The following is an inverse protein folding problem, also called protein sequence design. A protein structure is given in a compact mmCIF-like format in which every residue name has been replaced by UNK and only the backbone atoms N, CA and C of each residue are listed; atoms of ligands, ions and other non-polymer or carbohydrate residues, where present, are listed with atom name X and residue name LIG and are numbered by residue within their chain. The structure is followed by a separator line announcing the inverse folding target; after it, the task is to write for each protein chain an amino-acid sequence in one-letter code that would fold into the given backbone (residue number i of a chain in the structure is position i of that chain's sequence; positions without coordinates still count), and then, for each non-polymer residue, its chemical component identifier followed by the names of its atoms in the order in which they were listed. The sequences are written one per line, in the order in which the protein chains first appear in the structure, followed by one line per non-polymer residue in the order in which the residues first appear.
data_IF_145290579323
#
_entry.id   IF_145290579323
#
_cell.length_a   1.000
_cell.length_b   1.000
_cell.length_c   1.000
_cell.angle_alpha   90.00
_cell.angle_beta   90.00
_cell.angle_gamma   90.00
#
_symmetry.space_group_name_H-M   'P 1'
#
loop_
_entity.id
_entity.type
_entity.pdbx_description
1 polymer ?
#
# COMPACT_ATOMS: atom_id res chain seq x y z
N UNK A 1 1.22 -16.87 -12.81
CA UNK A 1 1.11 -15.67 -12.39
C UNK A 1 -0.30 -14.97 -12.93
N UNK A 2 -0.87 -14.51 -11.99
CA UNK A 2 -2.29 -14.30 -12.60
C UNK A 2 -3.25 -13.01 -12.06
N UNK A 3 -3.81 -12.52 -12.91
CA UNK A 3 -4.39 -11.69 -12.90
C UNK A 3 -5.38 -11.40 -10.99
N UNK A 4 -5.33 -10.77 -10.66
CA UNK A 4 -6.23 -10.44 -9.49
C UNK A 4 -7.10 -9.10 -9.91
N UNK A 5 -8.45 -9.16 -9.52
CA UNK A 5 -9.52 -8.02 -9.89
C UNK A 5 -9.26 -7.09 -8.41
N UNK A 6 -9.09 -7.39 -7.24
CA UNK A 6 -8.94 -6.78 -5.99
C UNK A 6 -7.93 -5.97 -5.69
N UNK A 7 -6.96 -5.98 -6.73
CA UNK A 7 -5.68 -5.54 -6.16
C UNK A 7 -4.62 -4.79 -7.63
N UNK A 8 -3.67 -4.28 -7.32
CA UNK A 8 -3.19 -3.93 -8.91
C UNK A 8 -1.86 -4.62 -9.04
N UNK A 9 -1.59 -5.19 -8.29
CA UNK A 9 -0.46 -6.43 -7.86
C UNK A 9 -0.81 -7.68 -8.55
N UNK A 10 -0.34 -8.38 -9.63
CA UNK A 10 -0.83 -9.40 -9.68
C UNK A 10 -0.11 -10.89 -9.28
N UNK A 11 -0.91 -12.15 -9.01
CA UNK A 11 -0.96 -12.88 -7.76
C UNK A 11 0.36 -13.80 -8.50
N UNK A 12 1.45 -14.75 -7.67
CA UNK A 12 1.94 -15.60 -7.98
C UNK A 12 1.50 -17.15 -7.08
N UNK A 13 1.28 -18.04 -7.47
CA UNK A 13 0.73 -18.84 -6.98
C UNK A 13 2.12 -19.63 -6.53
N UNK A 14 2.52 -20.00 -5.36
CA UNK A 14 3.81 -20.67 -5.10
C UNK A 14 3.89 -21.94 -4.27
N UNK A 15 3.67 -22.90 -5.25
CA UNK A 15 3.76 -24.28 -4.88
C UNK A 15 5.18 -24.26 -3.51
N UNK A 16 4.45 -24.62 -1.95
CA UNK A 16 5.58 -24.40 -1.37
C UNK A 16 7.00 -25.64 -0.99
N UNK A 17 7.78 -25.90 -1.52
CA UNK A 17 8.64 -26.54 -0.68
C UNK A 17 9.36 -26.23 0.26
N UNK A 18 9.23 -27.00 1.43
CA UNK A 18 9.45 -26.73 2.52
C UNK A 18 10.61 -26.36 3.16
N UNK A 19 10.78 -24.90 3.39
CA UNK A 19 12.38 -24.30 3.97
C UNK A 19 12.46 -23.05 4.33
N UNK A 20 11.72 -23.10 5.44
CA UNK A 20 12.39 -21.23 6.61
C UNK A 20 12.03 -21.72 7.68
N UNK A 21 13.51 -21.65 8.58
CA UNK A 21 13.58 -21.66 10.26
C UNK A 21 13.09 -20.84 10.62
N UNK A 22 12.26 -20.72 11.31
CA UNK A 22 11.76 -19.56 12.21
C UNK A 22 12.92 -19.31 13.13
N UNK A 23 13.02 -17.37 13.35
CA UNK A 23 14.06 -17.02 14.02
C UNK A 23 14.01 -17.54 15.72
N UNK A 24 15.03 -17.93 16.93
CA UNK A 24 14.53 -18.22 17.89
C UNK A 24 14.76 -17.13 18.86
N UNK A 25 13.40 -17.08 19.52
CA UNK A 25 13.28 -15.69 20.54
C UNK A 25 13.71 -15.63 21.49
N UNK A 26 13.54 -14.15 22.17
CA UNK A 26 14.34 -13.99 23.11
C UNK A 26 13.50 -12.91 23.79
N UNK A 27 13.01 -13.34 25.25
CA UNK A 27 12.09 -12.78 26.52
C UNK A 27 10.93 -12.52 26.44
N UNK A 28 9.94 -13.03 27.60
CA UNK A 28 8.87 -13.17 27.39
C UNK A 28 7.62 -11.68 27.39
N UNK A 29 8.12 -10.30 28.18
CA UNK A 29 7.46 -9.35 27.57
C UNK A 29 7.90 -9.18 26.05
N UNK A 30 8.73 -9.14 25.74
CA UNK A 30 9.16 -8.70 24.24
C UNK A 30 8.35 -9.22 23.13
N UNK A 31 8.08 -10.77 23.65
CA UNK A 31 7.19 -11.32 22.50
C UNK A 31 5.84 -11.35 22.63
N UNK A 32 4.74 -11.21 23.66
CA UNK A 32 3.53 -10.52 23.44
C UNK A 32 3.61 -9.21 23.09
N UNK A 33 4.17 -8.15 22.86
CA UNK A 33 3.82 -7.05 22.08
C UNK A 33 4.72 -7.66 20.60
N UNK A 34 5.46 -8.38 20.32
CA UNK A 34 5.91 -8.68 19.26
C UNK A 34 4.96 -9.79 18.48
N UNK A 35 4.15 -10.35 18.96
CA UNK A 35 3.60 -12.24 18.47
C UNK A 35 2.09 -11.27 18.16
N UNK A 36 1.87 -10.31 18.95
CA UNK A 36 0.35 -9.86 17.97
C UNK A 36 0.82 -8.74 16.92
N UNK A 37 2.07 -8.21 16.07
CA UNK A 37 1.85 -8.02 15.07
C UNK A 37 2.21 -8.59 14.44
N UNK A 38 3.87 -10.05 14.45
CA UNK A 38 3.94 -11.00 14.02
C UNK A 38 3.23 -12.05 13.02
N UNK A 39 1.98 -11.93 13.25
CA UNK A 39 0.89 -12.52 12.52
C UNK A 39 0.02 -12.03 12.04
N UNK A 40 0.46 -10.82 11.65
CA UNK A 40 -0.60 -9.97 10.72
C UNK A 40 -0.46 -9.60 9.39
N UNK A 41 0.49 -10.19 9.17
CA UNK A 41 0.56 -10.25 7.08
C UNK A 41 1.25 -9.20 7.17
N UNK A 42 1.65 -9.05 5.44
CA UNK A 42 1.89 -7.92 5.04
C UNK A 42 1.05 -6.62 4.98
N UNK A 43 1.62 -5.64 5.17
CA UNK A 43 -0.02 -4.28 5.49
C UNK A 43 1.47 -3.53 4.44
N UNK A 44 2.34 -3.02 4.49
CA UNK A 44 2.91 -1.48 3.67
C UNK A 44 3.49 -2.17 2.73
N UNK A 45 3.56 -1.52 1.70
CA UNK A 45 3.90 -1.45 0.17
C UNK A 45 3.48 -2.74 -0.69
N UNK A 46 2.13 -2.95 -0.83
CA UNK A 46 1.56 -4.14 -1.80
C UNK A 46 0.86 -3.47 -2.82
N UNK A 47 1.17 -2.48 -3.21
CA UNK A 47 0.38 -2.13 -4.91
C UNK A 47 1.42 -2.46 -5.82
N UNK A 48 1.31 -2.28 -7.36
CA UNK A 48 1.70 -2.40 -8.20
C UNK A 48 2.92 -2.01 -8.13
N UNK A 49 4.23 -2.19 -8.56
CA UNK A 49 5.58 -1.25 -8.91
C UNK A 49 6.05 -0.45 -7.61
N UNK A 50 5.41 -0.58 -6.59
CA UNK A 50 6.08 0.05 -5.58
C UNK A 50 6.74 -1.10 -4.65
N UNK A 51 7.96 0.18 -4.32
CA UNK A 51 9.13 -1.02 -3.02
C UNK A 51 9.50 0.16 -2.30
N UNK A 52 10.11 -0.34 -1.51
CA UNK A 52 10.88 0.38 -0.06
C UNK A 52 12.45 -0.34 -0.07
N UNK A 53 13.18 1.66 0.50
CA UNK A 53 14.51 0.62 0.90
C UNK A 53 14.57 0.67 2.18
N UNK A 54 15.49 0.08 2.83
CA UNK A 54 16.23 0.01 4.23
C UNK A 54 17.53 0.79 3.99
N UNK A 55 17.02 2.15 4.89
CA UNK A 55 18.37 3.11 4.51
C UNK A 55 19.34 2.84 5.57
N UNK A 56 18.95 2.53 7.22
CA UNK A 56 19.74 2.01 7.91
C UNK A 56 19.19 1.13 9.28
N UNK A 57 20.25 0.09 9.59
CA UNK A 57 19.72 -0.80 10.51
C UNK A 57 20.74 -0.10 11.61
N UNK A 58 20.07 -0.33 13.33
CA UNK A 58 20.64 -0.57 14.27
C UNK A 58 21.42 -1.81 14.45
N UNK A 59 22.43 -1.47 15.13
CA UNK A 59 23.11 -3.04 15.27
C UNK A 59 22.66 -3.30 16.75
N UNK A 60 22.58 -2.05 17.77
CA UNK A 60 22.08 -2.51 19.29
C UNK A 60 21.15 -2.84 19.73
N UNK A 61 19.75 -2.20 18.92
CA UNK A 61 18.26 -2.62 18.81
C UNK A 61 17.77 -3.01 17.85
N UNK A 62 16.46 -3.59 17.63
CA UNK A 62 15.88 -4.72 16.90
C UNK A 62 15.30 -3.73 16.13
N UNK A 63 15.50 -2.51 15.32
CA UNK A 63 15.06 -1.44 14.60
C UNK A 63 15.58 -1.63 13.22
N UNK A 64 14.97 -1.04 12.36
CA UNK A 64 15.49 -0.16 11.12
C UNK A 64 14.55 0.86 10.42
N UNK A 65 15.35 1.75 9.72
CA UNK A 65 14.90 3.17 9.19
C UNK A 65 14.52 2.68 7.73
N UNK A 66 13.18 2.65 7.53
CA UNK A 66 12.78 2.29 5.86
C UNK A 66 12.25 3.75 5.50
N UNK A 67 12.52 3.94 4.19
CA UNK A 67 12.04 4.84 3.38
C UNK A 67 10.77 4.57 2.11
N UNK A 68 9.34 4.92 2.41
CA UNK A 68 8.46 4.59 2.11
C UNK A 68 8.73 5.01 0.62
N UNK A 69 7.86 4.35 -0.22
CA UNK A 69 7.21 5.42 -1.77
C UNK A 69 6.55 6.45 -1.52
N UNK A 70 6.47 6.65 -0.08
CA UNK A 70 5.47 7.99 -0.21
C UNK A 70 6.67 8.83 0.60
N UNK A 71 8.08 8.59 0.21
CA UNK A 71 9.41 9.34 0.70
C UNK A 71 9.60 9.70 2.36
N UNK A 72 8.67 9.15 2.87
CA UNK A 72 8.95 9.30 4.42
C UNK A 72 9.58 7.59 4.87
N UNK A 73 10.26 8.72 6.09
CA UNK A 73 11.59 7.53 6.72
C UNK A 73 10.84 6.83 7.76
N UNK A 74 10.33 5.62 8.23
CA UNK A 74 9.90 5.11 9.07
C UNK A 74 10.48 4.46 10.00
N UNK A 75 10.61 4.22 11.16
CA UNK A 75 11.14 3.08 12.00
C UNK A 75 10.54 2.20 12.30
N UNK A 76 11.03 0.75 11.40
CA UNK A 76 10.45 -0.48 11.88
C UNK A 76 11.11 -1.60 12.67
N UNK A 77 10.41 -2.03 13.21
CA UNK A 77 11.15 -3.56 14.05
C UNK A 77 11.69 -4.44 12.92
N UNK A 78 13.06 -5.32 12.93
CA UNK A 78 13.71 -6.00 12.18
C UNK A 78 13.09 -6.83 11.73
N UNK A 79 12.11 -7.27 13.11
CA UNK A 79 12.10 -8.73 13.45
C UNK A 79 10.52 -8.92 12.18
N UNK A 80 9.97 -7.99 11.84
CA UNK A 80 8.95 -8.05 10.78
C UNK A 80 9.29 -8.52 9.22
N UNK A 81 8.69 -9.79 8.94
CA UNK A 81 9.02 -10.27 7.31
C UNK A 81 8.77 -9.05 6.52
N UNK A 82 9.85 -9.32 5.21
CA UNK A 82 9.71 -8.20 3.97
C UNK A 82 10.42 -9.25 2.79
N UNK A 83 9.59 -8.89 1.72
CA UNK A 83 10.07 -9.98 0.31
C UNK A 83 10.62 -8.69 0.10
N UNK A 84 11.98 -9.29 -0.40
CA UNK A 84 13.34 -8.49 -1.19
C UNK A 84 12.68 -8.42 -2.88
N UNK A 85 12.71 -7.14 -3.50
CA UNK A 85 12.22 -6.90 -5.01
C UNK A 85 11.19 -5.75 -4.88
N UNK A 86 10.78 -6.09 -6.12
CA UNK A 86 10.06 -4.72 -6.44
C UNK A 86 8.75 -5.35 -6.56
N UNK A 87 7.12 -4.99 -6.21
CA UNK A 87 5.62 -5.78 -6.82
C UNK A 87 5.90 -5.60 -7.96
N UNK A 88 4.86 -6.48 -8.81
CA UNK A 88 4.58 -6.88 -9.78
C UNK A 88 4.05 -5.69 -10.52
N UNK A 89 4.11 -5.86 -11.92
CA UNK A 89 2.62 -5.23 -12.94
C UNK A 89 3.48 -3.34 -12.78
N UNK A 90 4.50 -3.23 -12.97
CA UNK A 90 5.03 -1.93 -12.84
C UNK A 90 4.46 -0.57 -14.08
N UNK A 91 3.75 -1.39 -15.01
CA UNK A 91 3.50 -0.60 -15.84
C UNK A 91 1.59 -0.12 -15.43
N UNK A 92 1.14 -0.69 -14.52
CA UNK A 92 -0.20 -0.21 -13.96
C UNK A 92 -0.86 1.17 -14.09
N UNK A 93 0.35 2.05 -13.28
CA UNK A 93 0.30 3.59 -13.38
C UNK A 93 0.45 4.31 -14.73
N UNK A 94 1.26 3.45 -15.57
CA UNK A 94 0.55 4.01 -17.12
C UNK A 94 -0.43 3.61 -17.89
N UNK A 95 -1.25 2.69 -17.10
CA UNK A 95 -2.86 2.25 -17.64
C UNK A 95 -4.00 3.66 -18.04
N UNK A 96 -4.23 3.61 -19.07
CA UNK A 96 -5.57 5.20 -19.61
C UNK A 96 -6.74 4.00 -19.51
N UNK A 97 -7.52 4.62 -19.23
CA UNK A 97 -9.22 5.03 -19.13
C UNK A 97 -9.82 5.11 -20.51
N UNK A 98 -9.94 4.90 -21.49
CA UNK A 98 -10.43 5.25 -23.07
C UNK A 98 -11.95 5.98 -22.52
N UNK A 99 -12.29 5.34 -22.24
CA UNK A 99 -14.22 5.53 -21.74
C UNK A 99 -14.57 5.85 -20.32
N UNK A 100 -15.97 6.29 -20.40
CA UNK A 100 -15.86 6.48 -19.07
C UNK A 100 -16.65 4.80 -18.55
N UNK A 101 -17.57 4.01 -19.72
CA UNK A 101 -17.68 2.74 -19.09
C UNK A 101 -16.50 1.96 -18.48
N UNK A 102 -15.52 2.14 -19.10
CA UNK A 102 -14.71 1.24 -17.72
C UNK A 102 -14.06 1.77 -16.88
N UNK A 103 -14.43 2.69 -15.86
CA UNK A 103 -14.65 3.38 -15.00
C UNK A 103 -15.66 2.76 -14.35
N UNK A 104 -16.86 2.58 -14.89
CA UNK A 104 -17.84 2.03 -13.98
C UNK A 104 -18.00 0.32 -14.12
N UNK A 105 -16.94 -0.18 -14.75
CA UNK A 105 -16.61 -1.61 -14.52
C UNK A 105 -15.37 -2.28 -13.77
N UNK A 106 -15.23 -0.95 -13.22
CA UNK A 106 -13.86 -1.00 -11.49
C UNK A 106 -15.13 -0.41 -10.37
N UNK A 107 -16.18 -0.20 -10.80
CA UNK A 107 -17.11 -0.07 -9.57
C UNK A 107 -17.05 1.25 -9.02
N UNK A 108 -16.32 2.39 -9.82
CA UNK A 108 -15.91 3.51 -9.63
C UNK A 108 -17.19 4.93 -10.77
N UNK A 109 -17.95 5.36 -9.09
CA UNK A 109 -19.48 6.09 -9.89
C UNK A 109 -18.41 7.51 -10.37
N UNK A 110 -19.52 8.09 -11.32
CA UNK A 110 -19.29 9.55 -11.40
C UNK A 110 -18.99 10.83 -9.94
N UNK A 111 -17.87 11.34 -9.97
CA UNK A 111 -18.17 12.38 -8.94
C UNK A 111 -18.28 13.56 -9.42
N UNK A 112 -19.49 14.33 -8.75
CA UNK A 112 -19.40 15.61 -8.64
C UNK A 112 -18.64 16.56 -8.23
N UNK A 113 -18.37 17.72 -9.17
CA UNK A 113 -17.08 18.42 -8.56
C UNK A 113 -17.91 19.64 -7.71
N UNK A 114 -17.63 20.02 -6.31
CA UNK A 114 -18.38 21.38 -5.36
C UNK A 114 -18.75 22.22 -6.17
N UNK A 115 -18.08 22.75 -7.19
CA UNK A 115 -18.31 24.31 -8.13
C UNK A 115 -19.96 23.89 -8.68
N UNK A 116 -20.19 22.34 -9.15
CA UNK A 116 -21.07 22.63 -9.99
C UNK A 116 -22.44 22.38 -8.76
N UNK A 117 -22.39 22.33 -7.61
CA UNK A 117 -23.55 22.10 -6.84
C UNK A 117 -24.12 23.59 -6.46
N UNK A 118 -24.62 23.47 -5.22
CA UNK A 118 -25.31 24.91 -4.95
C UNK A 118 -24.52 25.25 -3.27
N UNK A 119 -24.57 26.55 -2.93
CA UNK A 119 -23.90 27.05 -1.57
C UNK A 119 -24.53 25.80 -0.57
N UNK A 120 -25.45 24.97 -0.44
CA UNK A 120 -25.93 24.95 0.78
C UNK A 120 -24.93 22.87 0.60
N UNK A 121 -24.93 22.38 -0.60
CA UNK A 121 -24.27 21.33 -0.82
C UNK A 121 -22.70 21.07 -0.75
N UNK A 122 -21.88 22.02 -1.34
CA UNK A 122 -20.60 22.30 -1.43
C UNK A 122 -20.04 23.71 -0.83
N UNK A 123 -19.19 23.86 0.29
CA UNK A 123 -18.53 25.50 0.28
C UNK A 123 -18.19 26.22 -1.12
N UNK A 124 -17.65 25.79 -2.14
CA UNK A 124 -18.08 25.92 -3.71
C UNK A 124 -19.09 26.58 -4.64
N UNK A 125 -19.89 25.67 -3.76
CA UNK A 125 -21.10 25.89 -4.77
C UNK A 125 -21.98 27.03 -4.74
N UNK A 126 -22.36 27.70 -5.90
CA UNK A 126 -23.08 28.58 -6.73
C UNK A 126 -22.12 29.97 -6.98
N UNK A 127 -23.16 31.02 -6.90
CA UNK A 127 -22.10 32.46 -7.62
C UNK A 127 -22.48 32.07 -8.82
N UNK A 128 -23.02 33.32 -9.86
CA UNK A 128 -23.32 33.67 -11.44
C UNK A 128 -21.93 32.51 -11.83
N UNK A 129 -22.43 31.53 -13.05
CA UNK A 129 -21.03 31.48 -14.10
C UNK A 129 -20.40 30.47 -13.11
N UNK A 130 -19.37 30.00 -13.80
CA UNK A 130 -18.13 29.49 -13.27
C UNK A 130 -17.12 30.10 -12.50
N UNK A 131 -17.30 29.69 -11.35
CA UNK A 131 -16.34 30.42 -10.20
C UNK A 131 -15.27 29.69 -9.87
N UNK A 132 -13.63 30.53 -9.60
CA UNK A 132 -12.79 29.23 -9.71
C UNK A 132 -12.29 29.07 -8.14
N UNK A 133 -13.67 28.67 -7.46
CA UNK A 133 -13.22 28.19 -6.23
C UNK A 133 -12.85 27.13 -5.64
#
# INVERSE_FOLDING_TARGET
IDYDPNRSSWIALVRWLQAMKQPKAANSQTEEKAKRFLGQGAKLIRAAGIFAQIIKKFENTPQCIVRLPSDVDKLIDSRYQATVGIVSNLHHGKRKLDKAGQSRWLGRCPIVRGVAMNPVDHPHGGGEGRTKG
#
